data_IF_378982611904
#
_entry.id   IF_378982611904
#
_cell.length_a   1.000
_cell.length_b   1.000
_cell.length_c   1.000
_cell.angle_alpha   90.00
_cell.angle_beta   90.00
_cell.angle_gamma   90.00
#
_symmetry.space_group_name_H-M   'P 1'
#
loop_
_entity.id
_entity.type
_entity.pdbx_description
1 polymer ?
#
# COMPACT_ATOMS: atom_id res chain seq x y z
N UNK A 1 3.98 25.56 7.54
CA UNK A 1 4.82 24.88 6.29
C UNK A 1 5.39 23.13 6.75
N UNK A 2 5.30 22.54 6.35
CA UNK A 2 6.41 21.01 6.69
C UNK A 2 7.23 21.42 6.45
N UNK A 3 8.27 20.81 6.99
CA UNK A 3 9.88 20.65 7.47
C UNK A 3 10.02 20.13 6.11
N UNK A 4 11.43 20.20 5.60
CA UNK A 4 12.21 19.23 4.79
C UNK A 4 11.89 17.68 4.76
N UNK A 5 12.35 17.75 6.16
CA UNK A 5 12.58 16.29 6.57
C UNK A 5 11.03 15.23 6.73
N UNK A 6 10.03 16.32 6.78
CA UNK A 6 8.89 15.77 6.82
C UNK A 6 8.30 15.64 5.90
N UNK A 7 8.72 16.38 4.87
CA UNK A 7 8.33 16.03 3.08
C UNK A 7 9.12 14.92 2.95
N UNK A 8 9.72 14.90 3.02
CA UNK A 8 10.88 13.66 2.57
C UNK A 8 10.03 12.17 3.04
N UNK A 9 9.66 12.07 4.23
CA UNK A 9 9.27 11.11 5.17
C UNK A 9 7.42 10.82 4.58
N UNK A 10 6.88 11.82 4.10
CA UNK A 10 5.87 11.73 3.63
C UNK A 10 5.78 11.60 2.39
N UNK A 11 6.69 12.00 0.95
CA UNK A 11 6.82 11.19 0.09
C UNK A 11 6.65 9.97 0.24
N UNK A 12 8.00 9.27 1.24
CA UNK A 12 8.47 7.79 1.16
C UNK A 12 7.52 7.04 1.53
N UNK A 13 6.82 7.72 2.62
CA UNK A 13 5.37 6.55 2.98
C UNK A 13 4.05 6.96 1.48
N UNK A 14 4.09 7.90 0.94
CA UNK A 14 3.32 7.97 0.00
C UNK A 14 3.26 6.76 -0.97
N UNK A 15 5.15 6.88 -1.73
CA UNK A 15 5.45 6.09 -2.71
C UNK A 15 5.39 4.71 -2.08
N UNK A 16 5.01 4.61 -0.67
CA UNK A 16 5.16 2.57 -0.50
C UNK A 16 3.52 2.42 -0.76
N UNK A 17 2.78 3.51 -0.63
CA UNK A 17 1.16 3.19 -0.16
C UNK A 17 0.43 3.05 -1.57
N UNK A 18 1.45 4.09 -2.70
CA UNK A 18 0.93 3.99 -4.35
C UNK A 18 1.86 2.74 -4.80
N UNK A 19 0.72 1.79 -4.83
CA UNK A 19 1.10 0.53 -5.39
C UNK A 19 1.18 0.29 -6.54
N UNK A 20 0.22 1.42 -7.36
CA UNK A 20 0.58 1.26 -8.70
C UNK A 20 1.53 2.54 -9.57
N UNK A 21 2.08 2.74 -8.28
CA UNK A 21 2.46 4.40 -8.77
C UNK A 21 2.53 5.46 -9.66
N UNK A 22 0.65 6.03 -9.91
CA UNK A 22 0.03 6.78 -10.28
C UNK A 22 -0.10 8.13 -9.55
N UNK A 23 0.78 7.95 -8.40
CA UNK A 23 1.09 9.31 -7.95
C UNK A 23 -0.23 9.62 -6.62
N UNK A 24 -1.45 8.81 -6.91
CA UNK A 24 -2.50 8.83 -6.33
C UNK A 24 -2.72 7.41 -5.38
N UNK A 25 -3.23 7.89 -4.08
CA UNK A 25 -3.19 6.35 -3.05
C UNK A 25 -5.09 6.22 -3.50
N UNK A 26 -5.43 4.83 -4.61
CA UNK A 26 -6.64 4.85 -4.71
C UNK A 26 -6.99 3.23 -3.80
N UNK A 27 -8.47 3.06 -3.86
CA UNK A 27 -8.77 1.86 -3.03
C UNK A 27 -8.35 0.48 -4.10
N UNK A 28 -7.90 0.59 -4.93
CA UNK A 28 -7.67 -0.35 -5.87
C UNK A 28 -6.03 -0.55 -5.84
N UNK A 29 -5.24 0.47 -5.00
CA UNK A 29 -3.98 0.15 -4.45
C UNK A 29 -4.13 -0.68 -3.63
N UNK A 30 -5.15 -0.45 -2.06
CA UNK A 30 -5.20 -1.18 -0.97
C UNK A 30 -5.32 -2.82 -1.73
N UNK A 31 -6.41 -2.96 -2.69
CA UNK A 31 -6.43 -3.91 -2.85
C UNK A 31 -5.67 -5.08 -3.82
N UNK A 32 -4.80 -4.26 -4.45
CA UNK A 32 -3.67 -5.06 -5.05
C UNK A 32 -2.76 -5.16 -3.65
N UNK A 33 -2.44 -4.45 -2.29
CA UNK A 33 -1.69 -4.87 -1.43
C UNK A 33 -2.38 -5.73 -0.72
N UNK A 34 -3.38 -5.78 -0.14
CA UNK A 34 -3.95 -7.10 0.14
C UNK A 34 -3.89 -8.29 -0.37
N UNK A 35 -4.42 -8.33 -1.27
CA UNK A 35 -4.05 -9.44 -2.64
C UNK A 35 -2.55 -10.00 -2.85
N UNK A 36 -1.41 -9.31 -2.75
CA UNK A 36 -0.03 -9.33 -2.47
C UNK A 36 0.14 -9.93 -0.85
N UNK A 37 -0.36 -9.60 -0.17
CA UNK A 37 0.02 -9.81 1.19
C UNK A 37 -1.13 -11.44 1.26
N UNK A 38 -1.88 -11.56 1.00
CA UNK A 38 -2.80 -12.72 1.30
C UNK A 38 -2.19 -13.87 -0.19
N UNK A 39 -1.31 -13.51 -1.42
CA UNK A 39 -1.15 -14.33 -1.91
C UNK A 39 0.56 -14.93 -1.09
N UNK A 40 1.59 -13.77 -0.19
CA UNK A 40 2.49 -14.32 -0.16
C UNK A 40 2.40 -14.93 1.48
N UNK A 41 1.04 -14.46 2.20
CA UNK A 41 0.83 -15.88 3.18
C UNK A 41 0.52 -16.81 3.51
N UNK A 42 -0.05 -17.40 1.98
CA UNK A 42 -0.66 -18.76 1.65
C UNK A 42 -1.88 -18.72 2.34
N UNK A 43 -2.52 -17.59 2.48
CA UNK A 43 -3.91 -17.67 3.30
C UNK A 43 -4.62 -17.89 1.83
N UNK A 44 -5.21 -18.62 1.64
CA UNK A 44 -6.09 -20.07 0.62
C UNK A 44 -7.14 -19.48 1.11
N UNK A 45 -8.10 -18.36 0.21
CA UNK A 45 -9.42 -18.04 -0.03
C UNK A 45 -10.57 -18.46 1.28
N UNK A 46 -9.88 -19.54 1.56
CA UNK A 46 -10.94 -20.51 2.46
C UNK A 46 -10.59 -21.31 3.55
N UNK A 47 -9.95 -20.55 4.60
CA UNK A 47 -10.37 -20.55 6.11
C UNK A 47 -11.54 -20.19 6.39
N UNK A 48 -12.40 -21.48 6.69
CA UNK A 48 -13.75 -21.95 7.34
C UNK A 48 -13.88 -20.91 8.73
N UNK A 49 -14.56 -19.68 8.49
CA UNK A 49 -15.38 -19.40 9.61
C UNK A 49 -15.60 -20.33 11.01
#
# INVERSE_FOLDING_TARGET
MLTELQTKKWTRLFQVYDADGNGTVTQEDFELIFQNLAKFRNLEANSPQ
#
